data_IF_804715627266
#
_entry.id   IF_804715627266
#
_cell.length_a   1.000
_cell.length_b   1.000
_cell.length_c   1.000
_cell.angle_alpha   90.00
_cell.angle_beta   90.00
_cell.angle_gamma   90.00
#
_symmetry.space_group_name_H-M   'P 1'
#
loop_
_entity.id
_entity.type
_entity.pdbx_description
1 polymer ?
#
# COMPACT_ATOMS: atom_id res chain seq x y z
N UNK A 1 -48.42 -4.68 -3.47
CA UNK A 1 -46.78 -4.00 -3.52
C UNK A 1 -45.72 -4.44 -3.74
N UNK A 2 -45.77 -4.22 -5.24
CA UNK A 2 -44.26 -4.89 -5.43
C UNK A 2 -42.95 -3.38 -5.56
N UNK A 3 -42.40 -4.15 -4.16
CA UNK A 3 -41.05 -3.95 -3.81
C UNK A 3 -39.74 -3.72 -4.65
N UNK A 4 -40.21 -2.26 -5.59
CA UNK A 4 -39.35 -2.23 -6.55
C UNK A 4 -37.75 -1.93 -5.72
N UNK A 5 -37.20 -3.24 -5.55
CA UNK A 5 -35.42 -3.46 -5.22
C UNK A 5 -35.02 -1.80 -6.03
N UNK A 6 -34.27 -1.11 -4.99
CA UNK A 6 -33.18 0.39 -5.20
C UNK A 6 -32.55 0.05 -6.40
N UNK A 7 -32.90 0.24 -7.54
CA UNK A 7 -31.92 -0.01 -8.68
C UNK A 7 -29.88 0.18 -8.40
N UNK A 8 -29.59 -1.00 -7.98
CA UNK A 8 -27.88 -1.26 -7.72
C UNK A 8 -27.55 0.13 -8.88
N UNK A 9 -27.15 1.49 -8.12
CA UNK A 9 -26.21 2.07 -9.06
C UNK A 9 -24.95 1.68 -8.85
N UNK A 10 -24.81 0.86 -9.69
CA UNK A 10 -23.16 -0.09 -9.76
C UNK A 10 -22.05 1.42 -9.61
N UNK A 11 -22.39 2.30 -10.78
CA UNK A 11 -21.41 3.45 -10.48
C UNK A 11 -21.26 4.34 -9.48
N UNK A 12 -22.12 4.49 -8.38
CA UNK A 12 -22.13 4.90 -7.30
C UNK A 12 -21.03 3.99 -6.40
N UNK A 13 -21.44 2.77 -6.49
CA UNK A 13 -21.04 1.75 -5.80
C UNK A 13 -19.37 1.50 -6.19
N UNK A 14 -18.87 1.79 -7.59
CA UNK A 14 -17.50 1.41 -7.97
C UNK A 14 -16.52 2.96 -7.63
N UNK A 15 -17.52 3.80 -7.84
CA UNK A 15 -17.22 5.16 -7.40
C UNK A 15 -16.32 5.51 -5.36
N UNK A 16 -17.54 4.78 -5.03
CA UNK A 16 -17.38 4.59 -3.65
C UNK A 16 -15.91 3.58 -3.33
N UNK A 17 -16.18 3.02 -3.56
CA UNK A 17 -15.00 1.48 -3.74
C UNK A 17 -13.50 2.12 -3.95
N UNK A 18 -13.87 3.34 -5.15
CA UNK A 18 -12.41 3.86 -5.75
C UNK A 18 -12.15 4.75 -5.01
N UNK A 19 -12.77 5.69 -3.91
CA UNK A 19 -12.50 6.56 -2.92
C UNK A 19 -12.13 5.62 -1.89
N UNK A 20 -12.42 4.92 -1.24
CA UNK A 20 -11.94 4.38 -0.36
C UNK A 20 -10.97 3.10 -0.06
N UNK A 21 -10.46 2.46 -1.29
CA UNK A 21 -9.90 1.24 -2.08
C UNK A 21 -8.77 0.87 -0.58
N UNK A 22 -8.23 1.69 0.26
CA UNK A 22 -6.81 2.14 1.03
C UNK A 22 -7.26 1.56 1.94
N UNK A 23 -8.93 1.51 2.29
CA UNK A 23 -9.18 1.12 3.66
C UNK A 23 -9.92 -0.37 3.81
N UNK A 24 -10.00 -0.62 2.51
CA UNK A 24 -11.48 -1.70 2.70
C UNK A 24 -10.48 -3.37 1.93
N UNK A 25 -11.22 -3.90 2.35
CA UNK A 25 -10.67 -5.23 1.55
C UNK A 25 -11.01 -5.76 0.40
N UNK A 26 -10.16 -5.08 -0.46
CA UNK A 26 -10.70 -5.59 -1.87
C UNK A 26 -10.80 -6.50 -2.26
N UNK A 27 -10.55 -7.90 -2.05
CA UNK A 27 -11.74 -8.77 -2.23
C UNK A 27 -12.92 -8.89 -2.07
N UNK A 28 -13.26 -8.76 -0.70
CA UNK A 28 -14.67 -8.70 -0.13
C UNK A 28 -15.50 -7.58 -0.91
N UNK A 29 -14.79 -6.74 -1.48
CA UNK A 29 -15.63 -5.48 -2.33
C UNK A 29 -15.82 -6.23 -3.63
N UNK A 30 -15.04 -6.87 -4.19
CA UNK A 30 -15.76 -7.53 -5.27
C UNK A 30 -16.91 -9.10 -5.46
N UNK A 31 -16.08 -9.24 -3.78
CA UNK A 31 -17.66 -10.31 -4.02
C UNK A 31 -19.10 -9.30 -3.75
N UNK A 32 -19.13 -8.26 -3.24
CA UNK A 32 -20.34 -7.82 -3.54
C UNK A 32 -20.59 -7.25 -4.62
N UNK A 33 -20.03 -7.06 -5.49
CA UNK A 33 -20.41 -6.92 -6.64
C UNK A 33 -21.26 -7.32 -7.51
N UNK A 34 -22.41 -7.02 -8.47
CA UNK A 34 -23.46 -8.12 -8.16
C UNK A 34 -23.02 -9.27 -10.05
N UNK A 35 -23.15 -10.71 -10.10
CA UNK A 35 -22.62 -11.28 -10.54
C UNK A 35 -22.77 -11.09 -12.66
N UNK A 36 -23.34 -9.79 -12.87
CA UNK A 36 -23.24 -9.43 -13.99
C UNK A 36 -22.46 -8.49 -14.61
N UNK A 37 -21.60 -7.50 -13.46
CA UNK A 37 -20.86 -7.04 -13.48
C UNK A 37 -19.85 -7.28 -14.69
N UNK A 38 -19.56 -6.28 -15.52
CA UNK A 38 -18.40 -6.48 -16.95
C UNK A 38 -17.28 -6.25 -15.87
N UNK A 39 -16.22 -7.01 -16.07
CA UNK A 39 -14.78 -7.09 -15.87
C UNK A 39 -14.25 -5.42 -16.60
N UNK A 40 -14.58 -4.90 -17.46
CA UNK A 40 -14.35 -3.63 -17.94
C UNK A 40 -14.70 -2.65 -17.26
N UNK A 41 -15.75 -2.79 -16.20
CA UNK A 41 -16.39 -1.16 -15.44
C UNK A 41 -15.49 -1.97 -14.36
N UNK A 42 -14.95 -2.31 -13.89
CA UNK A 42 -13.99 -3.06 -12.62
C UNK A 42 -12.67 -2.37 -12.57
N UNK A 43 -12.30 -2.67 -14.02
CA UNK A 43 -10.79 -2.27 -14.23
C UNK A 43 -10.19 -1.13 -13.62
N UNK A 44 -10.67 0.38 -14.11
CA UNK A 44 -10.08 1.14 -13.13
C UNK A 44 -9.95 1.14 -11.85
N UNK A 45 -11.02 0.45 -11.22
CA UNK A 45 -10.89 -0.08 -10.13
C UNK A 45 -9.49 -0.48 -9.25
N UNK A 46 -9.59 -1.51 -9.98
CA UNK A 46 -8.07 -2.72 -10.10
C UNK A 46 -6.76 -2.06 -10.10
N UNK A 47 -7.03 -1.31 -11.61
CA UNK A 47 -5.51 -0.49 -11.47
C UNK A 47 -5.26 0.63 -10.31
N UNK A 48 -6.23 1.23 -10.10
CA UNK A 48 -6.06 2.27 -8.99
C UNK A 48 -5.21 1.18 -7.64
N UNK A 49 -6.20 -0.17 -7.24
CA UNK A 49 -5.93 -0.61 -6.12
C UNK A 49 -4.31 -1.44 -6.13
N UNK A 50 -3.85 -1.58 -7.20
CA UNK A 50 -2.82 -2.20 -7.76
C UNK A 50 -1.54 -1.80 -7.61
N UNK A 51 -1.93 -0.27 -8.53
CA UNK A 51 -1.19 1.19 -8.14
C UNK A 51 -0.92 1.27 -7.14
N UNK A 52 -1.55 1.87 -6.11
CA UNK A 52 -1.37 1.84 -4.66
C UNK A 52 -0.72 1.27 -3.95
N UNK A 53 -0.78 -0.45 -3.68
CA UNK A 53 -0.17 -1.13 -3.12
C UNK A 53 1.12 -1.43 -4.02
N UNK A 54 1.56 -1.17 -5.34
CA UNK A 54 2.80 -1.28 -5.77
C UNK A 54 3.32 0.38 -5.23
N UNK A 55 2.99 1.44 -5.47
CA UNK A 55 3.54 2.78 -4.41
C UNK A 55 4.29 1.99 -3.00
N UNK A 56 3.07 1.90 -2.64
CA UNK A 56 3.44 1.40 -0.83
C UNK A 56 4.34 0.76 -0.85
N UNK A 57 4.33 -0.78 -1.48
CA UNK A 57 5.76 -1.65 -1.55
C UNK A 57 6.96 -0.65 -1.66
N UNK A 58 7.45 0.15 -2.71
CA UNK A 58 8.42 1.14 -3.19
C UNK A 58 8.81 1.82 -2.35
N UNK A 59 7.85 2.99 -1.31
CA UNK A 59 7.80 3.71 -0.33
C UNK A 59 8.48 2.79 0.45
N UNK A 60 7.96 1.63 1.24
CA UNK A 60 8.53 0.90 2.09
C UNK A 60 10.32 0.44 1.99
N UNK A 61 10.20 -0.18 0.38
CA UNK A 61 11.68 -0.41 0.59
C UNK A 61 12.66 0.51 0.76
N UNK A 62 12.28 1.93 -0.21
CA UNK A 62 13.17 3.23 0.20
C UNK A 62 13.25 3.11 1.44
N UNK A 63 11.85 2.94 2.16
CA UNK A 63 12.47 3.75 3.60
C UNK A 63 13.05 2.55 4.46
N UNK A 64 13.22 1.77 4.17
CA UNK A 64 14.07 0.16 4.79
C UNK A 64 15.26 0.44 4.36
N UNK A 65 15.72 0.97 3.22
CA UNK A 65 17.13 0.83 2.83
C UNK A 65 17.69 2.18 3.29
N UNK A 66 16.81 3.66 3.67
CA UNK A 66 17.21 4.66 4.32
C UNK A 66 18.09 4.09 5.65
N UNK A 67 17.10 3.88 6.78
CA UNK A 67 17.22 3.24 8.01
C UNK A 67 17.99 2.08 8.30
N UNK A 68 18.34 1.30 6.90
CA UNK A 68 19.62 0.09 7.06
C UNK A 68 20.80 0.92 6.65
N UNK A 69 20.88 2.12 5.98
CA UNK A 69 22.19 3.09 6.02
C UNK A 69 22.25 3.70 6.95
N UNK A 70 21.62 4.45 7.49
CA UNK A 70 22.04 4.99 8.52
C UNK A 70 22.48 4.28 10.11
N UNK A 71 21.54 3.05 10.54
CA UNK A 71 22.20 2.08 11.07
C UNK A 71 23.98 1.87 10.71
N UNK A 72 23.95 1.26 9.36
CA UNK A 72 25.62 1.08 8.86
C UNK A 72 26.21 2.81 9.43
N UNK A 73 25.54 3.65 8.87
CA UNK A 73 26.32 4.98 9.21
C UNK A 73 26.88 5.04 10.78
N UNK A 74 26.25 4.93 11.72
CA UNK A 74 26.22 5.03 13.50
C UNK A 74 27.04 3.52 13.63
N UNK A 75 27.27 2.58 13.13
CA UNK A 75 27.72 1.23 13.85
C UNK A 75 29.19 1.49 13.14
N UNK A 76 29.57 2.07 11.78
CA UNK A 76 30.67 2.85 11.32
C UNK A 76 31.34 3.59 11.66
N UNK A 77 30.93 4.81 12.52
CA UNK A 77 30.90 5.74 13.33
C UNK A 77 31.84 5.36 15.11
N UNK A 78 30.94 4.39 15.41
CA UNK A 78 31.08 3.61 16.65
C UNK A 78 32.49 2.57 16.76
N UNK A 79 32.25 2.07 15.40
CA UNK A 79 33.74 1.31 15.28
C UNK A 79 34.99 2.04 15.28
N UNK A 80 34.85 3.14 14.46
CA UNK A 80 36.22 4.47 14.72
C UNK A 80 35.99 4.68 15.65
N UNK A 81 35.64 5.13 16.59
CA UNK A 81 35.78 5.73 17.58
C UNK A 81 36.17 4.91 18.83
N UNK A 82 36.52 3.41 18.63
CA UNK A 82 36.73 2.40 19.22
C UNK A 82 38.06 1.97 18.98
N UNK A 83 38.39 2.05 17.48
CA UNK A 83 39.63 1.76 17.16
C UNK A 83 40.77 3.02 17.41
N UNK A 84 40.10 4.25 17.59
CA UNK A 84 40.50 5.62 17.94
C UNK A 84 41.35 4.74 19.27
N UNK A 85 40.27 5.18 20.19
CA UNK A 85 40.61 4.54 21.72
C UNK A 85 41.72 3.26 22.08
N UNK A 86 41.36 2.42 20.95
CA UNK A 86 42.28 1.17 21.14
C UNK A 86 43.81 1.37 20.58
N UNK A 87 44.15 2.20 19.27
CA UNK A 87 45.48 3.17 18.85
C UNK A 87 45.78 3.45 19.33
N UNK A 88 45.64 4.29 20.68
CA UNK A 88 46.36 5.31 21.34
C UNK A 88 46.83 4.86 22.33
N UNK A 89 48.45 4.53 22.18
CA UNK A 89 49.18 3.66 23.33
C UNK A 89 49.08 5.32 24.80
N UNK A 90 49.14 4.66 25.97
CA UNK A 90 48.93 5.21 27.08
C UNK A 90 50.54 5.88 27.19
#
# INVERSE_FOLDING_TARGET
MELLEPQANLMAALHVLELHHSKLNTTKAIDLLPANTQIREIRVFLESVLEEKAQRKRFDQVLKSLLQAEFLRVRERERETLCVLVSCPM
#
